data_IF_651225414523
#
_entry.id   IF_651225414523
#
_cell.length_a   1.000
_cell.length_b   1.000
_cell.length_c   1.000
_cell.angle_alpha   90.00
_cell.angle_beta   90.00
_cell.angle_gamma   90.00
#
_symmetry.space_group_name_H-M   'P 1'
#
loop_
_entity.id
_entity.type
_entity.pdbx_description
1 polymer ?
#
# COMPACT_ATOMS: atom_id res chain seq x y z
N UNK A 1 -1.66 4.86 -21.08
CA UNK A 1 -0.51 5.89 -20.72
C UNK A 1 0.66 5.60 -21.22
N UNK A 2 1.40 6.77 -21.05
CA UNK A 2 2.97 6.52 -22.17
C UNK A 2 3.58 6.17 -20.71
N UNK A 3 4.96 5.68 -20.95
CA UNK A 3 5.93 4.96 -20.30
C UNK A 3 6.56 6.68 -19.09
N UNK A 4 6.43 7.89 -20.27
CA UNK A 4 6.88 9.37 -19.71
C UNK A 4 6.05 9.49 -18.66
N UNK A 5 4.83 9.33 -18.67
CA UNK A 5 3.72 9.64 -18.04
C UNK A 5 3.60 8.96 -16.42
N UNK A 6 4.46 7.79 -15.84
CA UNK A 6 4.30 7.12 -14.89
C UNK A 6 5.23 6.77 -14.33
N UNK A 7 4.79 6.41 -12.58
CA UNK A 7 6.45 6.13 -11.85
C UNK A 7 6.41 5.09 -11.76
N UNK A 8 5.64 4.05 -12.59
CA UNK A 8 5.38 2.60 -12.50
C UNK A 8 7.00 2.11 -12.74
N UNK A 9 7.42 1.12 -12.04
CA UNK A 9 8.80 0.12 -12.61
C UNK A 9 8.04 -0.84 -13.85
N UNK A 10 7.07 -1.14 -14.15
CA UNK A 10 6.38 -1.54 -15.43
C UNK A 10 6.51 -0.72 -16.72
N UNK A 11 8.20 -0.71 -16.87
CA UNK A 11 8.62 -0.06 -17.99
C UNK A 11 10.08 -0.81 -18.15
N UNK A 12 10.32 -0.72 -19.74
CA UNK A 12 11.83 -1.24 -20.59
C UNK A 12 12.72 -1.13 -19.18
N UNK A 13 13.44 -0.23 -18.94
CA UNK A 13 13.73 -0.67 -17.69
C UNK A 13 13.51 0.03 -16.53
N UNK A 14 12.87 -1.54 -16.09
CA UNK A 14 12.47 -1.47 -14.53
C UNK A 14 12.96 -0.99 -13.22
N UNK A 15 13.42 0.22 -13.17
CA UNK A 15 13.66 1.24 -12.18
C UNK A 15 12.54 2.02 -12.03
N UNK A 16 12.34 2.07 -10.28
CA UNK A 16 11.12 3.10 -9.38
C UNK A 16 11.96 3.78 -8.73
N UNK A 17 10.99 4.67 -8.70
CA UNK A 17 11.74 5.99 -7.35
C UNK A 17 10.42 5.96 -6.55
N UNK A 18 10.90 6.10 -6.00
CA UNK A 18 9.92 6.35 -3.96
C UNK A 18 10.48 7.40 -3.11
N UNK A 19 10.04 8.42 -2.85
CA UNK A 19 10.48 9.06 -1.34
C UNK A 19 9.38 8.60 -0.27
N UNK A 20 10.26 8.85 0.55
CA UNK A 20 10.22 8.12 1.67
C UNK A 20 10.86 9.29 2.73
N UNK A 21 10.03 8.73 4.42
CA UNK A 21 10.39 9.73 5.55
C UNK A 21 11.59 8.86 6.52
N UNK A 22 13.35 9.41 5.77
CA UNK A 22 13.55 8.41 7.19
C UNK A 22 12.94 8.74 8.70
N UNK A 23 12.88 7.59 9.31
CA UNK A 23 12.56 7.53 10.82
C UNK A 23 13.96 7.50 11.78
N UNK A 24 14.69 6.64 11.25
CA UNK A 24 16.09 6.17 11.75
C UNK A 24 17.18 5.25 11.44
N UNK A 25 17.71 4.61 12.12
CA UNK A 25 19.04 4.11 11.65
C UNK A 25 19.23 3.23 12.82
N UNK A 26 19.01 1.82 12.32
CA UNK A 26 19.30 0.85 13.39
C UNK A 26 20.36 -0.42 12.88
N UNK A 27 20.87 -0.55 14.01
CA UNK A 27 22.02 -1.72 13.87
C UNK A 27 21.48 -3.09 14.11
N UNK A 28 21.37 -3.70 13.29
CA UNK A 28 20.85 -4.89 13.48
C UNK A 28 22.07 -6.53 13.33
N UNK A 29 21.96 -7.28 13.92
CA UNK A 29 22.78 -8.30 14.20
C UNK A 29 23.19 -8.92 12.99
N UNK A 30 22.26 -9.27 12.12
CA UNK A 30 22.62 -10.37 10.55
C UNK A 30 22.84 -9.30 9.61
N UNK A 31 21.96 -8.64 9.55
CA UNK A 31 21.91 -7.23 8.23
C UNK A 31 22.84 -6.32 8.41
N UNK A 32 23.37 -5.75 9.76
CA UNK A 32 24.17 -4.47 9.39
C UNK A 32 23.35 -3.30 10.12
N UNK A 33 23.47 -2.15 9.39
CA UNK A 33 23.22 -0.70 9.33
C UNK A 33 21.44 -1.11 8.54
N UNK A 34 20.22 -0.63 9.26
CA UNK A 34 19.44 -0.91 8.53
C UNK A 34 18.92 0.30 8.89
N UNK A 35 17.87 0.92 7.39
CA UNK A 35 17.02 2.01 7.46
C UNK A 35 15.70 1.76 7.82
N UNK A 36 15.53 2.75 8.86
CA UNK A 36 13.73 2.60 9.33
C UNK A 36 13.11 3.81 8.15
N UNK A 37 12.20 3.67 7.92
CA UNK A 37 11.17 4.68 6.52
C UNK A 37 10.10 4.44 6.87
N UNK A 38 9.37 5.95 6.78
CA UNK A 38 8.00 5.37 6.50
C UNK A 38 7.37 6.16 5.33
N UNK A 39 5.84 5.85 4.42
CA UNK A 39 5.68 6.07 3.56
C UNK A 39 6.28 5.41 1.81
N UNK A 40 7.06 4.35 2.36
CA UNK A 40 7.39 3.45 1.08
C UNK A 40 6.31 2.68 0.97
N UNK A 41 5.76 2.85 -0.51
CA UNK A 41 5.38 1.89 -1.34
C UNK A 41 5.96 0.83 -2.07
N UNK A 42 6.21 0.27 -1.61
CA UNK A 42 7.41 -1.16 -2.22
C UNK A 42 6.89 -2.44 -1.76
N UNK A 43 6.98 -3.60 -2.28
CA UNK A 43 6.40 -4.95 -1.69
C UNK A 43 7.90 -5.70 -1.38
N UNK A 44 7.31 -6.28 -0.11
CA UNK A 44 8.63 -7.26 0.59
C UNK A 44 9.83 -7.49 -0.71
N UNK A 45 11.15 -7.71 -0.06
CA UNK A 45 12.12 -8.11 -1.38
C UNK A 45 12.26 -7.14 -2.33
N UNK A 46 11.66 -5.98 -2.36
CA UNK A 46 11.98 -5.29 -3.57
C UNK A 46 13.24 -4.64 -3.34
N UNK A 47 14.32 -4.96 -4.44
CA UNK A 47 16.00 -4.38 -4.34
C UNK A 47 15.80 -2.98 -4.17
N UNK A 48 17.08 -2.42 -3.46
CA UNK A 48 17.17 -1.10 -3.74
C UNK A 48 18.57 -1.06 -4.28
N UNK A 49 18.66 -0.12 -4.94
CA UNK A 49 19.36 -0.24 -6.08
C UNK A 49 20.64 1.46 -5.75
N UNK A 50 20.24 2.06 -5.40
CA UNK A 50 20.50 3.77 -4.86
C UNK A 50 19.46 4.43 -3.39
N UNK A 51 19.87 5.30 -2.77
CA UNK A 51 19.58 5.85 -2.02
C UNK A 51 20.03 7.34 -2.27
N UNK A 52 19.40 8.42 -2.47
CA UNK A 52 19.45 9.72 -2.41
C UNK A 52 18.79 10.44 -1.40
N UNK A 53 19.83 11.87 -0.92
CA UNK A 53 18.73 12.52 0.27
C UNK A 53 18.06 13.85 -0.67
N UNK A 54 16.53 13.61 -0.12
CA UNK A 54 15.76 14.77 -0.69
C UNK A 54 16.10 15.73 0.12
N UNK A 55 15.99 16.99 -1.32
CA UNK A 55 16.88 18.25 -1.47
C UNK A 55 15.51 18.84 -1.67
N UNK A 56 14.64 20.02 -0.36
CA UNK A 56 13.73 20.45 -0.73
C UNK A 56 13.74 21.58 -1.63
N UNK A 57 14.68 22.22 -2.00
CA UNK A 57 15.17 23.59 -2.75
C UNK A 57 15.40 22.85 -4.32
N UNK A 58 15.67 21.57 -4.68
CA UNK A 58 16.01 21.07 -5.96
C UNK A 58 14.69 19.83 -6.12
N UNK A 59 14.12 19.42 -5.37
CA UNK A 59 13.06 18.38 -5.57
C UNK A 59 11.79 18.55 -5.25
N UNK A 60 11.68 19.84 -4.44
CA UNK A 60 10.20 19.70 -4.40
C UNK A 60 9.71 21.38 -5.49
N UNK A 61 8.58 21.08 -6.13
CA UNK A 61 7.87 21.90 -7.47
C UNK A 61 6.30 21.52 -6.87
N UNK A 62 6.54 22.48 -5.54
CA UNK A 62 4.50 22.78 -5.23
C UNK A 62 3.70 23.14 -6.29
N UNK A 63 4.15 24.15 -7.62
CA UNK A 63 3.38 24.80 -8.29
C UNK A 63 3.28 23.54 -9.82
N UNK A 64 4.04 22.69 -9.58
CA UNK A 64 3.95 21.53 -10.71
C UNK A 64 2.44 20.98 -10.95
N UNK A 65 2.07 20.70 -12.06
CA UNK A 65 0.69 20.33 -12.56
C UNK A 65 0.82 18.48 -12.48
N UNK A 66 -0.21 17.82 -11.83
CA UNK A 66 0.09 16.56 -11.39
C UNK A 66 -0.18 16.00 -13.17
N UNK A 67 -1.08 16.46 -14.06
CA UNK A 67 -1.09 16.35 -15.60
C UNK A 67 -2.34 15.19 -14.59
N UNK A 68 -2.77 13.90 -15.33
CA UNK A 68 -3.77 12.98 -15.04
C UNK A 68 -3.68 12.83 -13.48
N UNK A 69 -2.88 12.95 -12.74
CA UNK A 69 -2.60 12.70 -11.32
C UNK A 69 -4.02 14.18 -10.61
N UNK A 70 -3.75 15.10 -11.78
CA UNK A 70 -4.68 16.30 -10.98
C UNK A 70 -5.99 16.35 -11.09
N UNK A 71 -6.06 15.54 -12.48
CA UNK A 71 -7.56 14.96 -12.59
C UNK A 71 -8.20 14.38 -10.99
N UNK A 72 -9.02 14.94 -10.63
CA UNK A 72 -10.01 14.51 -9.52
C UNK A 72 -10.21 12.84 -10.07
N UNK A 73 -9.51 11.90 -9.41
CA UNK A 73 -10.37 10.92 -8.89
C UNK A 73 -11.12 11.06 -7.56
N UNK A 74 -12.41 10.56 -8.77
CA UNK A 74 -13.90 10.66 -7.36
C UNK A 74 -12.77 10.75 -5.92
N UNK A 75 -13.43 11.41 -5.43
CA UNK A 75 -12.90 11.68 -4.30
C UNK A 75 -13.23 10.65 -3.03
N UNK A 76 -12.70 10.60 -1.84
CA UNK A 76 -12.15 9.12 -1.30
C UNK A 76 -14.07 8.55 -0.93
N UNK A 77 -13.83 7.36 -0.95
CA UNK A 77 -14.94 6.34 -1.08
C UNK A 77 -15.39 6.16 0.65
N UNK A 78 -16.44 6.22 0.78
CA UNK A 78 -17.29 6.68 2.36
C UNK A 78 -17.39 5.11 2.31
N UNK A 79 -16.49 4.91 4.03
CA UNK A 79 -15.93 2.81 4.30
C UNK A 79 -17.34 2.94 4.89
N UNK A 80 -17.72 2.49 4.97
CA UNK A 80 -18.82 1.24 5.85
C UNK A 80 -18.35 -0.03 6.25
N UNK A 81 -18.29 -0.34 8.01
CA UNK A 81 -17.49 -1.28 8.41
C UNK A 81 -18.58 -1.93 9.46
N UNK A 82 -18.95 -2.49 9.64
CA UNK A 82 -19.76 -3.43 11.07
C UNK A 82 -18.62 -3.26 12.21
N UNK A 83 -18.95 -3.08 13.71
CA UNK A 83 -18.12 -3.20 14.20
C UNK A 83 -17.42 -4.40 15.23
N UNK A 84 -18.46 -5.33 14.46
CA UNK A 84 -17.82 -6.49 15.02
C UNK A 84 -17.17 -7.40 13.84
N UNK A 85 -16.93 -6.85 12.49
CA UNK A 85 -15.52 -6.78 11.53
C UNK A 85 -14.52 -5.62 11.90
N UNK A 86 -14.46 -4.90 11.94
CA UNK A 86 -13.79 -4.26 12.21
C UNK A 86 -13.24 -4.19 13.35
N UNK A 87 -13.59 -4.94 15.10
CA UNK A 87 -12.91 -5.41 16.74
C UNK A 87 -11.84 -6.64 15.83
N UNK A 88 -12.14 -7.48 14.37
CA UNK A 88 -11.04 -7.98 14.15
C UNK A 88 -10.14 -7.73 13.57
N UNK A 89 -9.61 -6.17 13.38
CA UNK A 89 -8.45 -5.78 13.29
C UNK A 89 -7.76 -5.07 14.44
N UNK A 90 -6.42 -5.36 15.15
CA UNK A 90 -5.39 -4.64 15.70
C UNK A 90 -6.02 -3.37 15.89
N UNK A 91 -6.48 -2.75 16.97
CA UNK A 91 -6.50 -1.41 17.13
C UNK A 91 -5.58 -0.34 16.47
N UNK A 92 -4.00 -0.83 16.45
CA UNK A 92 -2.90 0.00 15.73
C UNK A 92 -3.16 -0.13 14.38
N UNK A 93 -3.98 -0.96 13.42
CA UNK A 93 -4.42 -1.08 12.31
C UNK A 93 -5.38 -0.23 11.87
N UNK A 94 -6.86 -0.08 12.85
CA UNK A 94 -7.83 0.21 11.90
C UNK A 94 -7.80 1.72 11.12
N UNK A 95 -7.61 2.48 11.80
CA UNK A 95 -7.25 3.47 10.80
C UNK A 95 -6.70 3.55 9.64
N UNK A 96 -5.57 2.57 9.51
CA UNK A 96 -4.92 2.42 8.02
C UNK A 96 -5.31 1.61 7.21
N UNK A 97 -6.20 0.75 7.63
CA UNK A 97 -7.46 -0.11 6.62
C UNK A 97 -8.16 0.73 6.13
N UNK A 98 -9.12 1.38 7.28
CA UNK A 98 -9.83 2.36 6.91
C UNK A 98 -9.51 3.60 5.65
N UNK A 99 -8.31 4.21 5.73
CA UNK A 99 -7.73 4.92 4.67
C UNK A 99 -7.16 4.24 3.36
N UNK A 100 -7.01 3.14 3.49
CA UNK A 100 -6.39 2.40 2.28
C UNK A 100 -7.69 2.01 1.70
N UNK A 101 -8.97 1.40 2.26
CA UNK A 101 -10.33 1.34 1.69
C UNK A 101 -10.90 2.72 1.03
N UNK A 102 -10.53 3.85 1.67
CA UNK A 102 -11.06 5.17 1.37
C UNK A 102 -10.24 5.37 0.00
N UNK A 103 -9.55 5.07 -0.20
CA UNK A 103 -8.62 5.13 -1.55
C UNK A 103 -8.97 4.53 -2.96
N UNK A 104 -9.88 3.79 -2.60
CA UNK A 104 -10.73 2.66 -3.53
C UNK A 104 -9.42 1.53 -4.18
N UNK A 105 -9.52 0.99 -3.45
CA UNK A 105 -8.33 -0.51 -3.48
C UNK A 105 -8.41 -1.20 -4.98
N UNK A 106 -9.58 -0.82 -5.74
CA UNK A 106 -9.96 -2.06 -6.97
C UNK A 106 -8.98 -1.10 -8.27
N UNK A 107 -9.15 -2.47 -8.71
CA UNK A 107 -8.06 -2.40 -10.36
C UNK A 107 -9.03 -1.46 -10.98
N UNK A 108 -8.69 -0.54 -11.42
CA UNK A 108 -9.48 1.03 -12.20
C UNK A 108 -10.01 0.42 -13.74
N UNK A 109 -9.86 -0.42 -14.20
CA UNK A 109 -10.79 -1.39 -15.34
C UNK A 109 -12.08 -2.02 -14.89
N UNK A 110 -11.84 -2.43 -13.55
CA UNK A 110 -13.31 -2.81 -12.99
C UNK A 110 -14.57 -1.74 -12.52
N UNK A 111 -15.68 -1.63 -13.05
CA UNK A 111 -16.80 -0.81 -12.38
C UNK A 111 -18.15 -1.72 -12.17
N UNK A 112 -17.83 -2.93 -12.15
CA UNK A 112 -18.93 -4.00 -11.82
C UNK A 112 -19.36 -3.83 -10.75
N UNK A 113 -20.56 -3.60 -10.15
CA UNK A 113 -21.35 -2.81 -8.56
C UNK A 113 -21.04 -4.38 -7.69
N UNK A 114 -21.44 -5.05 -8.50
CA UNK A 114 -22.01 -6.67 -7.83
C UNK A 114 -21.10 -7.16 -7.74
N UNK A 115 -19.69 -6.99 -8.06
CA UNK A 115 -18.30 -7.58 -7.82
C UNK A 115 -17.79 -7.59 -6.40
N UNK A 116 -17.46 -8.50 -6.07
CA UNK A 116 -17.06 -8.70 -4.27
C UNK A 116 -15.35 -8.91 -5.03
N UNK A 117 -14.56 -7.63 -3.67
CA UNK A 117 -12.89 -7.59 -4.19
C UNK A 117 -12.44 -8.40 -2.86
N UNK A 118 -11.20 -8.56 -2.99
CA UNK A 118 -10.37 -9.06 -1.91
C UNK A 118 -8.94 -8.40 -1.86
N UNK A 119 -8.48 -7.99 -0.72
CA UNK A 119 -7.56 -7.54 -0.64
C UNK A 119 -6.33 -8.17 0.63
N UNK A 120 -5.39 -8.40 0.48
CA UNK A 120 -4.30 -8.17 1.82
C UNK A 120 -4.12 -7.69 2.80
N UNK A 121 -4.52 -7.69 3.76
CA UNK A 121 -4.17 -6.53 5.00
C UNK A 121 -3.64 -6.53 6.14
N UNK A 122 -2.53 -6.51 6.45
CA UNK A 122 -1.74 -7.13 7.65
C UNK A 122 -1.73 -8.53 8.35
N UNK A 123 -1.15 -9.38 7.59
CA UNK A 123 -2.09 -10.09 7.53
C UNK A 123 -3.48 -11.16 7.64
N UNK A 124 -4.27 -10.03 7.46
CA UNK A 124 -5.79 -10.14 7.13
C UNK A 124 -6.48 -10.44 5.99
N UNK A 125 -6.90 -11.24 5.01
CA UNK A 125 -8.09 -11.25 4.24
C UNK A 125 -9.26 -9.88 4.26
N UNK A 126 -9.13 -9.14 3.23
CA UNK A 126 -10.26 -8.13 3.65
C UNK A 126 -10.72 -8.77 2.81
N UNK A 127 -12.56 -8.57 2.33
CA UNK A 127 -13.31 -8.81 1.25
C UNK A 127 -14.31 -7.48 1.36
N UNK A 128 -14.58 -7.10 0.06
CA UNK A 128 -15.74 -5.58 -0.07
C UNK A 128 -16.32 -6.31 -1.22
N UNK A 129 -17.35 -4.94 -1.37
CA UNK A 129 -17.74 -4.39 -2.41
C UNK A 129 -17.92 -2.60 -2.80
N UNK A 130 -18.24 -2.15 -3.62
CA UNK A 130 -18.25 -0.76 -3.92
C UNK A 130 -19.82 -0.66 -4.81
N UNK A 131 -20.51 0.43 -4.33
CA UNK A 131 -21.57 0.64 -4.63
C UNK A 131 -22.01 2.04 -4.64
N UNK A 132 -22.00 3.09 -5.87
CA UNK A 132 -22.58 4.15 -6.00
C UNK A 132 -21.22 5.03 -4.97
N UNK A 133 -20.31 5.12 -4.73
CA UNK A 133 -18.61 5.50 -3.68
C UNK A 133 -19.01 5.24 -2.94
N UNK A 134 -19.76 3.75 -2.21
CA UNK A 134 -19.81 3.36 -0.82
C UNK A 134 -18.72 2.30 -0.68
N UNK A 135 -18.14 1.97 -0.16
CA UNK A 135 -17.44 1.00 -0.01
C UNK A 135 -17.85 0.07 1.37
N UNK A 136 -18.46 -1.08 1.30
CA UNK A 136 -18.87 -2.08 2.03
C UNK A 136 -18.35 -3.12 2.49
N UNK A 137 -17.56 -3.44 3.52
CA UNK A 137 -16.26 -4.51 3.87
C UNK A 137 -17.37 -5.26 4.47
N UNK A 138 -17.37 -6.81 3.78
CA UNK A 138 -17.98 -7.60 3.74
C UNK A 138 -18.20 -9.09 5.04
N UNK A 139 -16.20 -9.19 4.77
CA UNK A 139 -15.58 -10.09 5.71
C UNK A 139 -14.26 -9.92 6.02
N UNK A 140 -13.62 -9.99 7.37
CA UNK A 140 -12.28 -9.64 7.60
C UNK A 140 -11.92 -11.15 7.87
N UNK A 141 -11.05 -11.69 7.60
CA UNK A 141 -10.28 -12.86 8.23
C UNK A 141 -8.97 -12.91 7.94
N UNK A 142 -8.47 -13.95 9.24
CA UNK A 142 -6.97 -14.17 8.89
C UNK A 142 -6.38 -14.86 7.72
N UNK A 143 -5.64 -14.51 7.29
CA UNK A 143 -5.06 -15.26 5.35
C UNK A 143 -4.08 -15.99 6.12
N UNK A 144 -4.79 -17.77 6.02
CA UNK A 144 -4.32 -18.31 5.80
C UNK A 144 -3.08 -18.90 4.80
N UNK A 145 -3.16 -18.35 4.23
CA UNK A 145 -2.16 -18.30 3.09
C UNK A 145 -0.70 -17.86 3.43
N UNK A 146 -0.76 -17.17 4.54
CA UNK A 146 0.85 -16.95 5.17
C UNK A 146 1.46 -18.39 6.67
N UNK A 147 0.18 -19.03 6.48
CA UNK A 147 0.63 -19.79 7.72
C UNK A 147 1.90 -20.85 7.02
N UNK A 148 1.87 -21.34 5.52
CA UNK A 148 2.97 -22.11 5.57
C UNK A 148 3.96 -21.70 5.14
N UNK A 149 4.41 -20.27 4.78
CA UNK A 149 5.64 -19.78 4.79
C UNK A 149 6.33 -19.34 6.16
N UNK A 150 5.11 -18.91 6.81
CA UNK A 150 5.99 -18.57 8.39
C UNK A 150 6.74 -19.39 9.16
N UNK A 151 6.56 -20.79 8.90
CA UNK A 151 6.91 -21.69 10.54
C UNK A 151 8.63 -22.37 9.15
N UNK A 152 8.39 -21.98 8.17
CA UNK A 152 9.85 -22.28 7.50
C UNK A 152 10.82 -21.55 7.67
N UNK A 153 11.21 -20.09 8.48
CA UNK A 153 11.69 -19.73 9.04
C UNK A 153 12.62 -19.50 10.47
N UNK A 154 12.45 -20.21 11.25
CA UNK A 154 13.13 -20.68 12.69
C UNK A 154 13.58 -22.12 12.70
N UNK A 155 14.15 -22.82 11.72
CA UNK A 155 14.83 -23.83 11.89
C UNK A 155 16.04 -23.78 11.00
N UNK A 156 16.88 -22.71 10.84
CA UNK A 156 18.15 -22.85 10.71
C UNK A 156 19.43 -22.39 11.67
N UNK A 157 19.57 -22.37 12.45
CA UNK A 157 20.88 -22.31 13.28
C UNK A 157 22.17 -22.04 12.13
#
# INVERSE_FOLDING_TARGET
>A
MGVFATRSPFRPNPIGLSAVRLDGIRRDETLGQVLLVSGADLMDGTPILDIKPYLPFADSYPQASGGFTGQKIDGPLKVEVSQPLLAQVPKEHRQALLGVLAQDPRPSYHTDPQRVYGMEFAGLEVRFSVQNDVLTVLTIKPNEKKGLFGSMRQERV
#
